data_IF_277767123963
#
_entry.id   IF_277767123963
#
_cell.length_a   1.000
_cell.length_b   1.000
_cell.length_c   1.000
_cell.angle_alpha   90.00
_cell.angle_beta   90.00
_cell.angle_gamma   90.00
#
_symmetry.space_group_name_H-M   'P 1'
#
loop_
_entity.id
_entity.type
_entity.pdbx_description
1 polymer ?
#
# COMPACT_ATOMS: atom_id res chain seq x y z
N UNK A 1 0.21 -7.67 -12.55
CA UNK A 1 -0.42 -7.33 -11.25
C UNK A 1 -0.22 -6.15 -10.43
N UNK A 2 1.05 -6.37 -9.33
CA UNK A 2 1.65 -5.52 -8.84
C UNK A 2 1.35 -4.19 -9.63
N UNK A 3 1.82 -3.73 -10.74
CA UNK A 3 2.22 -2.56 -11.48
C UNK A 3 0.66 -1.66 -11.67
N UNK A 4 -0.53 -2.23 -11.88
CA UNK A 4 -1.86 -1.81 -11.92
C UNK A 4 -2.29 -1.28 -10.63
N UNK A 5 -2.28 -2.25 -9.34
CA UNK A 5 -1.91 -1.63 -7.84
C UNK A 5 -1.49 -0.52 -7.85
N UNK A 6 -0.34 -0.53 -8.00
CA UNK A 6 0.69 0.98 -7.88
C UNK A 6 0.13 2.08 -8.77
N UNK A 7 -0.65 1.88 -10.10
CA UNK A 7 -1.29 2.34 -11.11
C UNK A 7 -2.41 3.33 -10.20
N UNK A 8 -3.18 2.53 -9.82
CA UNK A 8 -4.64 2.63 -8.97
C UNK A 8 -3.92 3.69 -7.43
N UNK A 9 -3.17 2.91 -6.96
CA UNK A 9 -2.63 3.65 -5.94
C UNK A 9 -2.39 5.33 -6.02
N UNK A 10 -1.92 5.39 -7.00
CA UNK A 10 -1.36 7.12 -7.40
C UNK A 10 -2.81 7.56 -7.79
N UNK A 11 -3.63 6.89 -8.46
CA UNK A 11 -5.29 7.52 -8.71
C UNK A 11 -5.68 8.35 -6.99
N UNK A 12 -5.16 7.38 -6.10
CA UNK A 12 -6.14 6.93 -5.32
C UNK A 12 -5.27 6.99 -4.15
N UNK A 13 -4.40 7.98 -3.88
CA UNK A 13 -3.30 8.25 -2.88
C UNK A 13 -3.98 7.59 -1.45
N UNK A 14 -5.50 8.18 -0.91
CA UNK A 14 -5.97 8.11 0.52
C UNK A 14 -6.44 7.14 0.63
N UNK A 15 -6.58 6.08 -0.15
CA UNK A 15 -7.24 4.70 0.32
C UNK A 15 -6.21 3.60 1.12
N UNK A 16 -6.30 3.64 1.99
CA UNK A 16 -5.38 2.92 2.78
C UNK A 16 -5.26 1.61 3.00
N UNK A 17 -6.58 0.81 1.92
CA UNK A 17 -6.98 -0.42 1.87
C UNK A 17 -6.12 -0.97 0.75
N UNK A 18 -5.88 -0.05 -0.29
CA UNK A 18 -4.95 -0.24 -1.40
C UNK A 18 -3.28 -0.45 -1.43
N UNK A 19 -3.05 0.63 -0.27
CA UNK A 19 -1.96 0.63 0.08
C UNK A 19 -1.82 -1.29 1.02
N UNK A 20 -2.10 -1.67 1.95
CA UNK A 20 -2.73 -3.31 2.32
C UNK A 20 -3.17 -3.96 1.34
N UNK A 21 -3.24 -3.80 -0.05
CA UNK A 21 -3.08 -4.76 -0.71
C UNK A 21 -1.47 -4.74 -1.74
N UNK A 22 -1.06 -4.17 -1.99
CA UNK A 22 -0.02 -3.86 -2.49
C UNK A 22 1.11 -4.63 -1.74
N UNK A 23 0.87 -4.10 0.04
CA UNK A 23 1.93 -4.93 0.86
C UNK A 23 1.72 -6.32 0.93
N UNK A 24 0.86 -6.55 0.69
CA UNK A 24 0.14 -8.29 0.72
C UNK A 24 1.24 -8.96 -0.65
N UNK A 25 1.02 -8.17 -1.76
CA UNK A 25 1.39 -8.64 -3.12
C UNK A 25 3.24 -8.33 -2.82
N UNK A 26 3.73 -7.41 -2.63
CA UNK A 26 5.10 -7.49 -2.21
C UNK A 26 5.59 -8.26 -1.09
N UNK A 27 5.44 -9.24 -0.20
CA UNK A 27 5.28 -10.13 0.46
C UNK A 27 5.38 -11.49 0.02
N UNK A 28 4.22 -11.96 -0.94
CA UNK A 28 4.44 -12.55 -2.24
C UNK A 28 5.25 -12.52 -2.61
N UNK A 29 5.88 -11.51 -3.55
CA UNK A 29 6.97 -12.20 -4.25
C UNK A 29 8.56 -11.82 -3.58
N UNK A 30 8.05 -11.70 -2.16
CA UNK A 30 10.12 -11.67 -1.24
C UNK A 30 10.90 -10.12 -1.53
N UNK A 31 9.43 -9.34 -1.70
CA UNK A 31 10.23 -8.02 -1.89
C UNK A 31 9.63 -7.59 -0.72
N UNK A 32 10.60 -7.35 0.52
CA UNK A 32 10.40 -7.17 2.00
C UNK A 32 10.58 -5.73 2.05
N UNK A 33 11.42 -5.15 1.39
CA UNK A 33 11.56 -3.81 1.69
C UNK A 33 10.37 -2.39 1.12
N UNK A 34 9.88 -3.18 -0.17
CA UNK A 34 8.74 -2.93 -1.15
C UNK A 34 7.67 -2.68 0.26
N UNK A 35 7.49 -4.11 0.74
CA UNK A 35 6.26 -4.19 1.55
C UNK A 35 6.00 -3.13 2.94
N UNK A 36 7.40 -2.93 3.71
CA UNK A 36 7.35 -2.02 4.88
C UNK A 36 7.20 -0.97 4.29
N UNK A 37 7.00 -0.49 3.20
CA UNK A 37 7.11 0.77 2.78
C UNK A 37 5.53 0.74 2.21
N UNK A 38 4.83 -0.11 1.57
CA UNK A 38 3.82 -0.27 1.53
C UNK A 38 3.11 -0.21 2.83
N UNK A 39 3.49 -0.70 3.72
CA UNK A 39 2.79 -0.74 5.34
C UNK A 39 2.46 0.28 5.85
N UNK A 40 3.69 1.00 5.93
CA UNK A 40 3.88 2.53 6.77
C UNK A 40 3.38 3.25 5.75
N UNK A 41 2.78 3.74 4.13
CA UNK A 41 1.51 4.33 3.75
C UNK A 41 0.66 4.40 3.93
N UNK A 42 0.12 2.74 4.42
CA UNK A 42 -1.47 2.23 4.95
C UNK A 42 -1.49 2.90 6.17
N UNK A 43 -1.07 2.90 6.84
CA UNK A 43 -0.71 2.97 8.79
C UNK A 43 -0.78 4.54 8.56
N UNK A 44 -0.48 5.29 7.81
CA UNK A 44 -0.40 6.64 7.85
C UNK A 44 -1.58 7.01 7.35
N UNK A 45 -2.17 6.79 6.37
CA UNK A 45 -3.53 6.79 5.73
C UNK A 45 -4.28 6.41 6.72
N UNK A 46 -4.07 5.33 7.45
CA UNK A 46 -5.11 5.06 8.35
C UNK A 46 -5.44 5.86 9.53
N UNK A 47 -4.27 6.29 10.37
CA UNK A 47 -4.18 6.98 11.17
C UNK A 47 -4.60 8.43 10.70
N UNK A 48 -4.58 8.91 9.43
CA UNK A 48 -5.09 10.78 9.10
C UNK A 48 -6.87 10.43 8.85
N UNK A 49 -7.45 9.01 8.89
CA UNK A 49 -8.42 8.97 8.75
C UNK A 49 -9.25 8.53 10.20
N UNK A 50 -8.91 8.54 10.75
CA UNK A 50 -9.60 8.62 12.51
C UNK A 50 -9.15 10.03 13.50
N UNK A 51 -8.60 10.92 12.47
CA UNK A 51 -9.10 12.20 12.85
C UNK A 51 -10.00 12.77 13.36
#
# INVERSE_FOLDING_TARGET
AIELLVKQISKREGAPFLWRLLEKAYTVEGRGADASVATEKANALQAAHFH
#
